data_IF_592437799606
#
_entry.id   IF_592437799606
#
_cell.length_a   1.000
_cell.length_b   1.000
_cell.length_c   1.000
_cell.angle_alpha   90.00
_cell.angle_beta   90.00
_cell.angle_gamma   90.00
#
_symmetry.space_group_name_H-M   'P 1'
#
loop_
_entity.id
_entity.type
_entity.pdbx_description
1 polymer ?
#
# COMPACT_ATOMS: atom_id res chain seq x y z
N UNK A 1 24.06 -13.93 0.57
CA UNK A 1 25.10 -13.82 -0.17
C UNK A 1 25.97 -12.75 0.92
N UNK A 2 27.04 -13.23 0.82
CA UNK A 2 28.03 -11.94 1.44
C UNK A 2 28.96 -11.43 0.65
N UNK A 3 28.85 -10.20 0.47
CA UNK A 3 29.82 -9.13 -0.34
C UNK A 3 30.65 -8.17 0.65
N UNK A 4 31.68 -7.94 0.26
CA UNK A 4 32.48 -7.40 1.01
C UNK A 4 32.58 -5.93 -0.36
N UNK A 5 32.71 -4.54 0.30
CA UNK A 5 32.90 -3.85 -0.27
C UNK A 5 33.18 -2.51 0.45
N UNK A 6 34.21 -1.67 -0.29
CA UNK A 6 35.28 -0.75 -0.24
C UNK A 6 34.39 0.37 0.16
N UNK A 7 34.36 1.48 0.71
CA UNK A 7 33.34 2.47 0.78
C UNK A 7 34.45 3.62 0.86
N UNK A 8 34.11 5.13 0.02
CA UNK A 8 34.68 5.92 0.06
C UNK A 8 34.95 6.76 1.18
N UNK A 9 34.68 6.09 2.69
CA UNK A 9 34.95 7.12 3.56
C UNK A 9 36.46 7.47 4.02
N UNK A 10 36.82 8.71 4.50
CA UNK A 10 37.80 8.70 5.55
C UNK A 10 37.64 8.14 6.73
N UNK A 11 38.93 7.45 7.33
CA UNK A 11 38.32 6.77 8.47
C UNK A 11 39.35 5.66 8.60
N UNK A 12 38.86 5.11 9.78
CA UNK A 12 40.10 3.83 9.99
C UNK A 12 39.81 2.49 9.39
N UNK A 13 40.71 1.44 9.10
CA UNK A 13 40.34 0.63 8.08
C UNK A 13 39.51 -0.28 7.97
N UNK A 14 38.96 -0.73 9.66
CA UNK A 14 37.43 -1.27 9.63
C UNK A 14 36.08 -0.39 9.19
N UNK A 15 36.16 0.90 9.30
CA UNK A 15 35.35 1.60 8.75
C UNK A 15 34.96 1.69 7.18
N UNK A 16 35.88 1.69 6.69
CA UNK A 16 36.37 1.42 5.18
C UNK A 16 35.94 0.47 4.73
N UNK A 17 35.99 -0.89 5.17
CA UNK A 17 35.76 -2.37 4.67
C UNK A 17 34.60 -3.19 5.35
N UNK A 18 33.48 -2.95 4.73
CA UNK A 18 32.27 -3.22 5.09
C UNK A 18 32.01 -4.73 4.74
N UNK A 19 30.84 -5.98 5.53
CA UNK A 19 30.74 -7.07 4.08
C UNK A 19 28.76 -6.54 4.67
N UNK A 20 28.40 -6.80 3.80
CA UNK A 20 26.81 -7.02 3.38
C UNK A 20 26.37 -8.29 3.58
N UNK A 21 25.72 -8.38 4.47
CA UNK A 21 24.95 -9.71 4.01
C UNK A 21 23.63 -9.68 3.47
N UNK A 22 23.33 -10.00 2.87
CA UNK A 22 22.19 -10.36 1.62
C UNK A 22 21.59 -11.54 1.91
N UNK A 23 20.15 -11.55 2.66
CA UNK A 23 19.76 -12.28 3.13
C UNK A 23 18.15 -12.27 2.03
N UNK A 24 17.43 -13.08 1.58
CA UNK A 24 15.96 -13.29 1.01
C UNK A 24 15.28 -14.06 2.27
N UNK A 25 14.41 -13.98 2.77
CA UNK A 25 13.76 -14.55 4.03
C UNK A 25 12.19 -14.49 3.11
N UNK A 26 12.11 -15.54 2.82
CA UNK A 26 10.43 -15.98 2.44
C UNK A 26 9.86 -16.55 3.71
N UNK A 27 8.70 -15.77 3.89
CA UNK A 27 7.84 -15.68 4.68
C UNK A 27 6.60 -16.81 4.73
N UNK A 28 6.59 -17.30 3.64
CA UNK A 28 5.24 -18.05 3.51
C UNK A 28 5.34 -19.79 4.32
N UNK A 29 6.85 -19.68 4.41
CA UNK A 29 7.57 -21.22 5.43
C UNK A 29 7.23 -20.95 6.40
N UNK A 30 6.92 -20.01 6.93
CA UNK A 30 6.89 -19.50 8.00
C UNK A 30 6.20 -20.50 9.52
N UNK A 31 4.81 -20.33 8.76
CA UNK A 31 3.61 -21.54 9.25
C UNK A 31 3.28 -22.33 8.64
N UNK A 32 2.58 -23.70 9.12
CA UNK A 32 2.15 -24.42 8.84
C UNK A 32 0.98 -24.38 7.61
N UNK A 33 -0.13 -23.24 7.45
CA UNK A 33 -0.70 -23.23 6.82
C UNK A 33 -0.21 -22.53 5.77
N UNK A 34 0.73 -21.55 5.62
CA UNK A 34 1.65 -21.17 4.48
C UNK A 34 2.61 -21.85 3.77
N UNK A 35 2.90 -23.09 4.49
CA UNK A 35 3.93 -23.78 3.77
C UNK A 35 3.05 -24.74 3.03
N UNK A 36 1.48 -25.12 3.33
CA UNK A 36 1.06 -25.76 3.14
C UNK A 36 0.21 -25.38 1.45
N UNK A 37 0.17 -24.44 1.45
CA UNK A 37 -0.23 -23.25 0.79
C UNK A 37 0.48 -23.34 -0.52
N UNK A 38 2.40 -23.09 -0.55
CA UNK A 38 3.10 -23.21 -1.07
C UNK A 38 3.47 -24.64 -1.54
N UNK A 39 3.20 -25.94 -0.85
CA UNK A 39 3.47 -27.27 -1.09
C UNK A 39 2.58 -27.61 -1.48
N UNK A 40 1.10 -27.30 -2.10
CA UNK A 40 0.25 -27.52 -3.02
C UNK A 40 0.64 -27.06 -4.36
N UNK A 41 1.11 -25.69 -4.22
CA UNK A 41 1.44 -24.88 -5.96
C UNK A 41 2.48 -26.12 -6.09
N UNK A 42 3.71 -26.23 -5.43
CA UNK A 42 4.86 -26.66 -5.98
C UNK A 42 4.23 -28.46 -6.52
N UNK A 43 3.19 -28.99 -5.78
CA UNK A 43 2.67 -30.30 -6.12
C UNK A 43 1.91 -30.35 -7.24
N UNK A 44 1.41 -29.06 -7.82
CA UNK A 44 0.62 -28.95 -8.91
C UNK A 44 1.41 -28.60 -9.93
N UNK A 45 2.80 -28.18 -9.91
CA UNK A 45 3.89 -28.10 -10.95
C UNK A 45 4.78 -29.25 -11.13
N UNK A 46 4.47 -30.14 -10.34
CA UNK A 46 5.76 -31.01 -10.43
C UNK A 46 4.90 -32.61 -11.11
N UNK A 47 3.00 -32.55 -10.80
CA UNK A 47 2.55 -33.14 -10.97
C UNK A 47 2.84 -32.99 -12.85
N UNK A 48 1.98 -31.62 -12.96
CA UNK A 48 1.75 -31.57 -14.95
C UNK A 48 2.99 -31.85 -15.41
N UNK A 49 4.18 -31.71 -15.06
CA UNK A 49 5.92 -32.20 -15.12
C UNK A 49 6.01 -33.71 -15.65
N UNK A 50 4.88 -34.32 -14.41
CA UNK A 50 4.86 -35.72 -14.47
C UNK A 50 4.11 -36.53 -15.47
N UNK A 51 2.69 -35.81 -15.71
CA UNK A 51 1.86 -36.15 -16.52
C UNK A 51 2.35 -35.18 -18.22
N UNK A 52 2.60 -34.61 -18.21
CA UNK A 52 3.33 -34.02 -19.40
C UNK A 52 4.38 -34.97 -20.37
N UNK A 53 5.13 -35.72 -19.22
CA UNK A 53 6.47 -36.70 -19.33
C UNK A 53 5.23 -37.94 -20.17
N UNK A 54 4.79 -38.57 -19.02
CA UNK A 54 3.87 -39.66 -18.86
C UNK A 54 3.24 -39.88 -20.55
N UNK A 55 2.75 -38.34 -21.11
CA UNK A 55 1.90 -38.32 -22.37
C UNK A 55 2.70 -39.05 -23.42
N UNK A 56 4.58 -39.26 -23.51
CA UNK A 56 4.97 -39.88 -24.33
C UNK A 56 5.23 -41.02 -24.35
N UNK A 57 5.01 -41.34 -25.64
CA UNK A 57 5.09 -43.20 -26.04
C UNK A 57 6.34 -43.94 -25.83
N UNK A 58 7.37 -43.20 -26.20
CA UNK A 58 8.74 -43.75 -25.69
C UNK A 58 9.69 -43.06 -24.86
N UNK A 59 9.58 -42.94 -23.78
CA UNK A 59 10.92 -42.46 -22.59
C UNK A 59 12.36 -43.09 -22.91
N UNK A 60 13.05 -42.50 -22.86
CA UNK A 60 14.50 -42.64 -23.22
C UNK A 60 14.90 -42.77 -21.15
N UNK A 61 15.90 -43.56 -20.54
CA UNK A 61 15.96 -43.70 -19.94
C UNK A 61 16.85 -42.64 -18.56
N UNK A 62 17.03 -41.60 -19.51
CA UNK A 62 17.44 -39.96 -18.87
C UNK A 62 15.90 -39.82 -18.39
N UNK A 63 15.23 -39.93 -19.17
CA UNK A 63 13.47 -39.37 -18.94
C UNK A 63 12.83 -39.99 -17.66
N UNK A 64 13.22 -41.49 -17.60
CA UNK A 64 12.79 -42.24 -16.60
C UNK A 64 13.28 -41.94 -15.59
N UNK A 65 14.60 -41.55 -15.35
CA UNK A 65 15.27 -40.90 -14.42
C UNK A 65 14.60 -39.77 -13.79
N UNK A 66 14.48 -38.71 -14.89
CA UNK A 66 13.79 -37.66 -14.24
C UNK A 66 12.58 -37.87 -13.68
N UNK A 67 11.53 -38.33 -13.85
CA UNK A 67 10.26 -38.95 -13.51
C UNK A 67 10.72 -39.34 -12.26
N UNK A 68 11.33 -39.98 -11.83
CA UNK A 68 11.63 -40.51 -10.68
C UNK A 68 12.11 -39.44 -10.17
N UNK A 69 13.44 -38.59 -10.28
CA UNK A 69 13.43 -37.63 -9.18
C UNK A 69 12.25 -36.71 -8.56
N UNK A 70 11.24 -36.25 -9.55
CA UNK A 70 10.40 -35.53 -9.58
C UNK A 70 8.93 -36.05 -8.70
N UNK A 71 8.71 -37.57 -8.72
CA UNK A 71 8.03 -38.49 -7.78
C UNK A 71 8.77 -38.19 -6.21
N UNK A 72 10.25 -38.63 -6.13
CA UNK A 72 10.89 -38.10 -4.89
C UNK A 72 10.95 -36.79 -4.34
N UNK A 73 10.44 -35.81 -5.48
CA UNK A 73 9.96 -34.61 -4.79
C UNK A 73 8.67 -34.04 -4.31
N UNK A 74 8.04 -34.96 -5.08
CA UNK A 74 6.24 -35.13 -4.82
C UNK A 74 6.51 -35.35 -3.39
N UNK A 75 7.51 -36.69 -2.86
CA UNK A 75 6.85 -37.70 -1.68
C UNK A 75 7.90 -36.62 -0.62
N UNK A 76 8.76 -35.99 -0.51
CA UNK A 76 9.48 -34.92 0.09
C UNK A 76 8.15 -33.48 0.09
N UNK A 77 7.39 -33.21 -0.27
CA UNK A 77 6.53 -32.07 -0.77
C UNK A 77 5.09 -32.61 0.08
N UNK A 78 4.96 -33.38 0.69
CA UNK A 78 4.01 -34.47 1.67
C UNK A 78 4.27 -34.85 2.84
N UNK A 79 5.95 -34.45 3.08
CA UNK A 79 6.20 -35.05 4.27
C UNK A 79 7.16 -33.28 5.14
N UNK A 80 6.23 -32.59 5.24
CA UNK A 80 6.57 -31.05 5.79
C UNK A 80 7.27 -30.63 7.08
N UNK A 81 8.21 -30.09 7.11
CA UNK A 81 9.01 -29.83 8.29
C UNK A 81 7.70 -28.80 9.42
N UNK A 82 8.04 -29.27 10.69
CA UNK A 82 7.00 -29.04 11.72
C UNK A 82 6.95 -27.64 12.17
N UNK A 83 5.59 -26.84 11.84
CA UNK A 83 5.96 -25.20 11.79
C UNK A 83 5.25 -24.93 12.84
N UNK A 84 4.80 -23.75 13.45
CA UNK A 84 3.96 -22.77 14.40
C UNK A 84 3.09 -22.79 13.48
N UNK A 85 1.87 -23.22 14.15
CA UNK A 85 0.07 -22.78 13.28
C UNK A 85 -0.18 -21.13 13.61
N UNK A 86 -0.28 -20.67 12.43
CA UNK A 86 -1.27 -19.40 12.28
C UNK A 86 -1.91 -19.13 11.36
N UNK A 87 -3.30 -19.30 11.48
CA UNK A 87 -4.56 -18.88 10.88
C UNK A 87 -4.16 -17.76 9.33
N UNK A 88 -4.02 -18.04 8.22
CA UNK A 88 -3.56 -17.20 7.33
C UNK A 88 -4.67 -16.03 7.65
N UNK A 89 -4.74 -15.18 7.00
CA UNK A 89 -5.44 -13.85 6.79
C UNK A 89 -6.46 -14.36 6.20
N UNK A 90 -8.39 -14.52 6.49
CA UNK A 90 -8.80 -14.43 5.75
C UNK A 90 -10.35 -13.13 5.67
N UNK A 91 -10.62 -12.53 5.08
CA UNK A 91 -11.20 -11.28 5.19
C UNK A 91 -12.50 -11.68 5.29
N UNK A 92 -13.67 -10.70 5.49
CA UNK A 92 -14.80 -10.70 5.12
C UNK A 92 -15.73 -10.08 3.84
N UNK A 93 -15.69 -11.06 3.29
CA UNK A 93 -16.33 -10.77 1.41
C UNK A 93 -17.56 -9.23 1.48
N UNK A 94 -17.59 -9.06 2.75
CA UNK A 94 -18.74 -7.85 2.29
C UNK A 94 -18.30 -6.67 3.39
N UNK A 95 -16.86 -7.01 4.11
CA UNK A 95 -16.33 -5.56 4.15
C UNK A 95 -15.26 -5.02 3.71
N UNK A 96 -15.48 -3.69 3.38
CA UNK A 96 -14.47 -2.96 2.66
C UNK A 96 -14.29 -1.69 3.38
N UNK A 97 -12.31 -1.24 2.72
CA UNK A 97 -12.56 -0.12 3.57
C UNK A 97 -11.99 0.33 2.64
N UNK A 98 -12.79 1.95 2.54
CA UNK A 98 -12.33 3.67 1.73
C UNK A 98 -11.59 4.17 2.39
N UNK A 99 -9.97 4.25 1.64
CA UNK A 99 -9.07 5.34 2.40
C UNK A 99 -9.47 6.83 1.51
N UNK A 100 -10.16 7.70 1.91
CA UNK A 100 -10.10 8.88 1.35
C UNK A 100 -8.61 9.77 1.28
N UNK A 101 -8.65 10.40 0.66
CA UNK A 101 -6.78 11.45 0.58
C UNK A 101 -7.14 12.86 0.31
N UNK A 102 -6.85 13.88 1.15
CA UNK A 102 -6.94 15.25 0.26
C UNK A 102 -5.61 15.97 1.18
N UNK A 103 -6.03 17.55 0.89
CA UNK A 103 -4.93 18.08 1.34
C UNK A 103 -4.91 18.75 2.58
N UNK A 104 -6.43 18.78 3.41
CA UNK A 104 -6.50 19.14 4.69
C UNK A 104 -6.27 17.89 5.40
N UNK A 105 -7.19 16.61 4.77
CA UNK A 105 -6.83 15.75 5.75
C UNK A 105 -5.97 14.71 5.04
N UNK A 106 -4.55 14.17 5.09
CA UNK A 106 -3.89 13.66 4.21
C UNK A 106 -4.46 12.34 4.29
N UNK A 107 -5.25 11.79 4.96
CA UNK A 107 -5.70 10.43 5.10
C UNK A 107 -7.12 10.36 5.86
N UNK A 108 -8.12 9.81 5.47
CA UNK A 108 -8.96 9.39 6.63
C UNK A 108 -9.84 7.98 5.90
N UNK A 109 -10.19 6.99 7.13
CA UNK A 109 -10.98 6.15 6.29
C UNK A 109 -12.31 5.63 6.97
N UNK A 110 -12.91 4.55 5.99
CA UNK A 110 -14.13 4.00 6.68
C UNK A 110 -13.70 2.70 6.18
N UNK A 111 -14.62 2.13 7.29
CA UNK A 111 -15.02 0.36 7.54
C UNK A 111 -16.41 0.24 6.94
N UNK A 112 -16.47 -0.49 5.97
CA UNK A 112 -18.27 -0.55 5.01
C UNK A 112 -18.48 -1.35 4.98
N UNK A 113 -19.82 -2.03 5.56
CA UNK A 113 -20.45 -3.48 4.84
C UNK A 113 -20.95 -2.99 3.85
N UNK A 114 -20.76 -2.89 2.61
CA UNK A 114 -20.83 -3.36 1.35
C UNK A 114 -22.24 -3.76 1.13
N UNK A 115 -22.85 -4.71 1.69
CA UNK A 115 -24.38 -5.25 1.70
C UNK A 115 -25.13 -4.44 2.24
N UNK A 116 -25.39 -3.90 3.33
CA UNK A 116 -25.51 -2.83 4.12
C UNK A 116 -25.59 -0.98 3.16
N UNK A 117 -24.36 -1.32 2.61
CA UNK A 117 -24.14 0.05 2.17
C UNK A 117 -23.71 1.21 3.15
N UNK A 118 -23.38 0.90 4.49
CA UNK A 118 -22.77 1.59 5.82
C UNK A 118 -21.79 1.67 6.15
N UNK A 119 -21.36 2.99 6.82
CA UNK A 119 -20.12 2.52 7.34
C UNK A 119 -20.03 1.97 9.17
N UNK A 120 -19.27 1.18 9.26
CA UNK A 120 -18.90 0.63 10.83
C UNK A 120 -18.48 1.49 11.40
N UNK A 121 -17.48 2.44 11.00
CA UNK A 121 -16.43 2.64 11.50
C UNK A 121 -15.49 4.09 10.44
N UNK A 122 -15.59 5.03 11.12
CA UNK A 122 -14.60 6.52 10.21
C UNK A 122 -13.56 6.37 11.50
N UNK A 123 -12.16 6.83 10.50
CA UNK A 123 -11.48 7.27 11.09
C UNK A 123 -10.42 8.13 10.55
N UNK A 124 -10.07 9.63 11.17
CA UNK A 124 -9.97 10.44 10.46
C UNK A 124 -7.64 9.97 11.04
N UNK A 125 -6.96 11.30 10.41
CA UNK A 125 -5.74 11.00 11.13
C UNK A 125 -5.28 11.03 11.72
N UNK A 126 -5.85 11.93 12.73
CA UNK A 126 -5.30 12.18 14.32
C UNK A 126 -5.56 10.67 15.09
N UNK A 127 -7.05 10.44 14.77
CA UNK A 127 -7.68 8.77 15.63
C UNK A 127 -6.26 7.54 14.86
N UNK A 128 -5.72 7.63 13.82
CA UNK A 128 -5.07 6.49 13.08
C UNK A 128 -3.78 7.03 13.66
N UNK A 129 -3.00 8.25 13.68
CA UNK A 129 -1.93 8.26 14.46
C UNK A 129 -2.12 8.36 16.08
N UNK A 130 -2.49 8.98 16.63
CA UNK A 130 -3.17 8.47 18.33
C UNK A 130 -1.84 9.92 18.75
N UNK A 131 -1.01 9.25 19.47
CA UNK A 131 0.03 9.61 20.30
C UNK A 131 1.07 10.54 19.34
N UNK A 132 1.13 9.93 17.89
CA UNK A 132 2.20 10.06 16.76
C UNK A 132 1.68 11.12 15.98
N UNK A 133 0.24 11.64 16.44
CA UNK A 133 -0.04 12.97 15.39
C UNK A 133 1.10 13.80 15.64
N UNK A 134 1.83 14.41 16.71
CA UNK A 134 2.35 15.64 16.88
C UNK A 134 3.82 15.55 15.61
N UNK A 135 3.84 13.94 15.11
CA UNK A 135 5.10 14.22 14.06
C UNK A 135 4.52 14.80 12.77
N UNK A 136 3.77 14.30 12.69
CA UNK A 136 2.65 14.98 11.62
C UNK A 136 2.93 16.57 11.56
N UNK A 137 2.79 16.95 12.65
CA UNK A 137 2.61 18.60 12.96
C UNK A 137 4.02 19.25 12.34
N UNK A 138 4.94 18.52 13.06
CA UNK A 138 6.83 18.53 13.17
C UNK A 138 6.92 18.56 11.55
N UNK A 139 6.90 16.97 11.06
CA UNK A 139 6.91 17.62 9.46
C UNK A 139 6.21 18.54 8.61
N UNK A 140 5.25 18.97 9.11
CA UNK A 140 4.40 20.37 8.29
C UNK A 140 5.34 21.63 8.58
N UNK A 141 5.77 21.80 9.75
CA UNK A 141 6.60 23.04 10.51
C UNK A 141 8.12 22.82 9.58
N UNK A 142 8.83 21.75 9.87
CA UNK A 142 9.95 21.56 9.08
C UNK A 142 10.19 21.73 7.58
N UNK A 143 9.11 21.60 6.77
CA UNK A 143 8.92 21.56 5.10
C UNK A 143 8.44 23.30 4.95
N UNK A 144 7.73 24.02 6.16
CA UNK A 144 7.47 25.12 5.85
C UNK A 144 8.78 25.39 5.88
N UNK A 145 9.78 25.60 6.75
CA UNK A 145 10.61 26.21 7.18
C UNK A 145 11.88 26.24 5.77
N UNK A 146 11.94 24.96 6.00
CA UNK A 146 12.45 24.58 4.45
C UNK A 146 12.68 24.80 3.29
N UNK A 147 10.96 25.38 2.95
CA UNK A 147 10.34 25.90 1.86
C UNK A 147 10.85 27.61 1.75
N UNK A 148 10.86 27.99 2.66
CA UNK A 148 11.23 29.85 3.14
C UNK A 148 13.15 29.48 2.71
N UNK A 149 13.26 28.45 3.71
CA UNK A 149 14.75 28.79 3.14
C UNK A 149 15.17 28.68 2.19
N UNK A 150 14.37 27.92 0.89
CA UNK A 150 14.68 27.41 -0.13
C UNK A 150 14.70 28.55 -0.95
N UNK A 151 13.42 28.98 -0.96
CA UNK A 151 13.18 30.58 -1.76
C UNK A 151 14.35 31.18 -1.25
N UNK A 152 14.95 31.81 -0.12
CA UNK A 152 15.77 32.84 -0.04
C UNK A 152 17.39 32.47 -0.24
N UNK A 153 17.73 31.06 -0.62
CA UNK A 153 18.65 30.72 -1.21
C UNK A 153 18.68 30.63 -2.48
N UNK A 154 17.48 30.46 -3.77
CA UNK A 154 16.95 31.08 -4.61
C UNK A 154 17.19 32.16 -5.24
N UNK A 155 16.97 33.37 -4.31
CA UNK A 155 16.60 34.45 -4.31
C UNK A 155 18.62 35.23 -4.12
N UNK A 156 19.63 34.68 -3.48
CA UNK A 156 20.67 34.76 -3.75
C UNK A 156 21.51 33.82 -4.44
N UNK A 157 21.21 33.75 -5.10
CA UNK A 157 22.00 32.51 -5.84
C UNK A 157 22.82 31.50 -5.42
N UNK A 158 22.36 30.72 -4.48
CA UNK A 158 22.85 29.82 -3.65
C UNK A 158 22.36 28.54 -3.77
N UNK A 159 22.54 27.51 -4.43
CA UNK A 159 22.03 26.44 -4.94
C UNK A 159 22.15 25.41 -4.19
N UNK A 160 22.66 25.18 -3.07
CA UNK A 160 22.65 24.37 -2.11
C UNK A 160 21.25 24.09 -2.06
N UNK A 161 20.57 22.88 -2.69
CA UNK A 161 19.23 22.51 -1.77
C UNK A 161 19.34 22.05 -0.61
N UNK A 162 18.90 21.97 0.52
CA UNK A 162 18.94 20.69 1.95
C UNK A 162 17.50 20.23 1.28
N UNK A 163 17.88 19.06 1.56
CA UNK A 163 17.19 18.01 1.60
C UNK A 163 16.06 17.61 2.86
N UNK A 164 15.04 16.94 2.16
CA UNK A 164 13.90 17.07 3.17
C UNK A 164 14.30 16.05 4.37
N UNK A 165 13.76 15.96 5.39
CA UNK A 165 14.08 14.98 6.62
C UNK A 165 13.65 13.53 6.27
N UNK A 166 13.98 12.23 6.62
CA UNK A 166 13.23 11.04 6.27
C UNK A 166 12.11 10.80 7.14
N UNK A 167 11.63 11.74 8.02
CA UNK A 167 10.38 12.19 8.88
C UNK A 167 9.36 11.49 8.22
N UNK A 168 9.26 12.42 6.50
CA UNK A 168 8.22 11.99 6.04
C UNK A 168 8.01 10.70 5.71
N UNK A 169 8.66 10.11 5.26
CA UNK A 169 8.39 8.56 4.85
C UNK A 169 8.24 7.89 6.25
N UNK A 170 8.75 7.97 7.25
CA UNK A 170 8.32 7.51 8.22
C UNK A 170 7.23 7.62 8.76
N UNK A 171 6.33 8.70 8.89
CA UNK A 171 4.98 9.65 8.81
C UNK A 171 4.34 8.02 8.09
N UNK A 172 4.49 7.95 6.84
CA UNK A 172 3.73 7.44 5.75
C UNK A 172 3.60 5.98 5.95
N UNK A 173 5.03 5.47 6.53
CA UNK A 173 4.62 4.31 7.20
C UNK A 173 4.04 3.71 8.70
N UNK A 174 4.17 4.86 9.34
CA UNK A 174 3.34 4.65 10.48
C UNK A 174 1.36 4.64 9.93
N UNK A 175 1.26 5.34 8.93
CA UNK A 175 -0.21 6.16 8.93
C UNK A 175 -0.44 4.20 8.11
N UNK A 176 0.35 3.74 6.97
CA UNK A 176 -0.24 2.66 6.30
C UNK A 176 -0.25 1.37 7.59
N UNK A 177 0.95 1.44 8.29
CA UNK A 177 0.45 0.51 9.60
C UNK A 177 -0.54 0.91 10.66
N UNK A 178 -0.82 1.81 10.63
CA UNK A 178 -2.60 2.19 11.39
C UNK A 178 -3.87 1.75 10.47
N UNK A 179 -3.53 1.82 9.35
CA UNK A 179 -4.96 1.19 8.43
C UNK A 179 -4.72 0.07 8.37
N UNK A 180 -3.69 -0.57 8.33
CA UNK A 180 -3.27 -2.26 8.05
C UNK A 180 -4.07 -2.73 9.27
N UNK A 181 -3.62 -2.17 10.55
CA UNK A 181 -4.09 -2.71 12.25
C UNK A 181 -5.61 -2.61 11.98
N UNK A 182 -6.53 -1.24 11.66
CA UNK A 182 -7.68 -1.56 11.27
C UNK A 182 -7.77 -2.44 10.88
N UNK A 183 -7.66 -2.82 9.23
CA UNK A 183 -8.39 -3.81 8.54
C UNK A 183 -8.36 -5.07 8.87
N UNK A 184 -7.02 -5.43 9.99
CA UNK A 184 -6.90 -6.70 10.51
C UNK A 184 -8.32 -6.92 11.40
N UNK A 185 -8.32 -6.12 12.25
CA UNK A 185 -9.41 -5.33 13.51
C UNK A 185 -10.69 -6.04 12.68
N UNK A 186 -11.47 -5.58 11.85
CA UNK A 186 -12.36 -5.60 11.35
C UNK A 186 -12.25 -6.64 10.26
N UNK A 187 -11.35 -7.64 10.16
CA UNK A 187 -11.21 -8.51 8.62
C UNK A 187 -11.85 -8.02 7.63
N UNK A 188 -11.10 -7.03 7.37
CA UNK A 188 -11.84 -6.27 5.61
C UNK A 188 -10.84 -7.06 4.62
N UNK A 189 -11.32 -7.50 3.50
CA UNK A 189 -11.35 -8.03 2.48
C UNK A 189 -10.39 -7.34 1.59
N UNK A 190 -10.63 -6.30 1.35
CA UNK A 190 -10.27 -5.01 0.33
C UNK A 190 -10.47 -3.64 0.34
N UNK A 191 -8.98 -3.22 1.08
CA UNK A 191 -8.74 -1.71 0.88
C UNK A 191 -8.91 -1.16 -0.68
N UNK A 192 -9.77 0.08 -0.68
CA UNK A 192 -9.84 1.43 -2.20
C UNK A 192 -9.48 2.42 -1.30
N UNK A 193 -7.89 2.44 -2.35
CA UNK A 193 -7.84 3.74 -2.29
C UNK A 193 -7.75 4.98 -3.11
N UNK A 194 -7.57 5.75 -3.56
CA UNK A 194 -7.87 6.91 -4.79
C UNK A 194 -6.55 6.74 -5.55
N UNK A 195 -6.86 6.42 -7.28
CA UNK A 195 -5.98 6.86 -8.07
C UNK A 195 -5.61 7.68 -8.26
N UNK A 196 -4.12 7.89 -8.71
CA UNK A 196 -3.09 8.68 -8.68
C UNK A 196 -3.29 9.60 -9.42
N UNK A 197 -3.73 9.43 -10.72
CA UNK A 197 -4.42 10.54 -11.81
C UNK A 197 -5.47 10.97 -10.68
N UNK A 198 -6.12 11.15 -10.24
CA UNK A 198 -7.21 12.06 -10.12
C UNK A 198 -6.84 13.16 -8.60
N UNK A 199 -5.37 12.45 -8.04
CA UNK A 199 -5.43 13.69 -7.36
C UNK A 199 -4.96 14.72 -7.23
N UNK A 200 -4.63 15.09 -8.19
CA UNK A 200 -4.77 16.76 -8.77
C UNK A 200 -5.72 17.25 -8.54
N UNK A 201 -6.65 16.27 -9.54
CA UNK A 201 -8.24 17.17 -9.39
C UNK A 201 -8.85 17.16 -8.13
N UNK A 202 -8.76 16.35 -7.46
CA UNK A 202 -9.15 16.59 -5.97
C UNK A 202 -8.38 17.24 -5.44
N UNK A 203 -7.06 17.97 -5.59
CA UNK A 203 -6.61 18.99 -4.78
C UNK A 203 -6.70 20.04 -5.05
N UNK A 204 -7.62 20.48 -6.53
CA UNK A 204 -7.69 21.66 -6.90
C UNK A 204 -9.27 22.34 -6.97
N UNK A 205 -9.65 21.17 -6.89
CA UNK A 205 -11.42 20.94 -6.06
C UNK A 205 -11.44 21.52 -4.57
N UNK A 206 -10.70 21.01 -3.73
CA UNK A 206 -10.69 21.34 -2.61
C UNK A 206 -10.12 22.53 -2.39
N UNK A 207 -8.93 22.96 -2.57
CA UNK A 207 -9.02 24.75 -2.88
C UNK A 207 -9.60 25.26 -3.46
N UNK A 208 -10.01 25.10 -4.36
CA UNK A 208 -11.04 26.50 -4.83
C UNK A 208 -12.50 26.21 -4.48
N UNK A 209 -12.91 25.31 -3.52
CA UNK A 209 -13.83 25.09 -2.49
C UNK A 209 -13.80 26.17 -1.45
N UNK A 210 -12.59 25.84 -0.82
CA UNK A 210 -12.06 27.10 0.13
C UNK A 210 -11.83 28.41 0.07
N UNK A 211 -11.50 28.49 -1.32
CA UNK A 211 -10.95 29.78 -1.96
C UNK A 211 -12.91 30.41 -1.94
N UNK A 212 -13.72 29.56 -2.27
CA UNK A 212 -15.20 29.95 -2.03
C UNK A 212 -15.92 30.01 -0.95
N UNK A 213 -15.20 29.63 -0.23
CA UNK A 213 -16.38 29.60 1.46
C UNK A 213 -15.42 30.74 2.09
N UNK A 214 -14.31 31.28 1.98
CA UNK A 214 -13.12 32.13 2.44
C UNK A 214 -13.36 34.02 1.84
N UNK A 215 -13.55 33.96 0.49
CA UNK A 215 -13.95 34.91 -0.32
C UNK A 215 -15.32 34.51 -1.44
N UNK A 216 -16.05 34.55 -0.40
CA UNK A 216 -17.79 34.64 -1.49
C UNK A 216 -17.58 35.76 -2.59
N UNK A 217 -18.43 35.34 -3.73
CA UNK A 217 -19.04 36.34 -4.58
C UNK A 217 -17.65 36.91 -5.74
N UNK A 218 -16.43 36.84 -4.99
CA UNK A 218 -15.31 37.91 -5.37
C UNK A 218 -14.26 36.71 -6.11
N UNK A 219 -14.31 36.49 -7.28
CA UNK A 219 -13.50 35.08 -8.55
C UNK A 219 -12.31 36.12 -8.35
N UNK A 220 -11.59 36.96 -8.44
CA UNK A 220 -10.50 37.33 -8.60
C UNK A 220 -9.55 37.25 -7.12
N UNK A 221 -10.68 37.38 -5.84
CA UNK A 221 -10.16 37.37 -4.35
C UNK A 221 -9.63 35.49 -4.68
N UNK A 222 -10.81 34.68 -4.86
CA UNK A 222 -10.97 33.29 -5.32
C UNK A 222 -9.66 32.78 -5.60
N UNK A 223 -9.65 33.41 -6.85
CA UNK A 223 -8.14 33.02 -7.68
C UNK A 223 -6.81 33.58 -7.12
N UNK A 224 -6.52 34.47 -6.27
CA UNK A 224 -5.85 35.06 -5.76
C UNK A 224 -5.52 33.76 -4.31
N UNK A 225 -6.48 33.89 -3.58
CA UNK A 225 -6.31 33.17 -2.45
C UNK A 225 -5.91 31.84 -2.64
N UNK A 226 -6.43 30.95 -3.68
CA UNK A 226 -5.66 30.03 -4.53
C UNK A 226 -4.66 29.93 -4.94
N UNK A 227 -4.23 30.76 -5.27
CA UNK A 227 -2.53 30.59 -5.82
C UNK A 227 -2.05 30.45 -4.78
N UNK A 228 -2.24 31.27 -3.80
CA UNK A 228 -1.39 31.49 -2.33
C UNK A 228 -1.61 30.18 -1.20
N UNK A 229 -2.84 29.83 -1.47
CA UNK A 229 -3.26 28.65 -0.14
C UNK A 229 -2.04 27.17 -1.12
N UNK A 230 -2.29 26.88 -2.41
CA UNK A 230 -1.43 26.11 -3.07
C UNK A 230 -0.15 26.27 -3.14
N UNK A 231 0.32 27.30 -3.19
CA UNK A 231 1.85 27.43 -2.78
C UNK A 231 2.10 27.34 -1.30
N UNK A 232 1.50 27.65 -0.41
CA UNK A 232 1.69 27.32 1.06
C UNK A 232 1.12 26.19 1.65
N UNK A 233 0.91 24.87 0.83
CA UNK A 233 -0.02 23.74 1.52
C UNK A 233 0.52 22.68 1.46
N UNK A 234 0.77 21.52 1.33
CA UNK A 234 1.65 20.40 1.52
C UNK A 234 1.50 19.98 0.77
N UNK A 235 2.83 19.98 -0.32
CA UNK A 235 3.21 18.55 -1.56
C UNK A 235 2.90 17.10 -0.54
N UNK A 236 1.47 16.52 -0.07
CA UNK A 236 2.63 15.29 0.31
C UNK A 236 2.24 14.05 -0.71
N UNK A 237 3.54 13.21 -0.63
CA UNK A 237 3.60 12.11 -1.76
C UNK A 237 2.30 10.91 -1.62
N UNK A 238 1.72 11.01 -1.94
CA UNK A 238 0.36 10.48 -2.28
C UNK A 238 0.61 8.88 -2.90
N UNK A 239 1.51 9.03 -3.88
CA UNK A 239 1.80 7.97 -4.25
C UNK A 239 2.85 7.16 -3.38
N UNK A 240 3.76 7.10 -2.76
CA UNK A 240 4.34 6.79 -1.76
C UNK A 240 3.64 6.06 -0.60
N UNK A 241 2.76 7.18 0.32
CA UNK A 241 1.89 6.42 1.17
C UNK A 241 0.92 5.48 0.12
N UNK A 242 0.62 5.06 -0.91
CA UNK A 242 -0.17 4.21 -1.74
C UNK A 242 1.09 3.37 -2.15
N UNK A 243 1.96 3.08 -2.35
CA UNK A 243 3.04 2.03 -2.33
C UNK A 243 3.29 1.29 -0.87
N UNK A 244 3.73 1.97 0.16
CA UNK A 244 3.37 2.26 1.72
C UNK A 244 2.36 0.78 1.89
N UNK A 245 1.26 1.29 1.58
CA UNK A 245 -0.02 0.35 1.74
C UNK A 245 -0.13 -0.53 1.35
N UNK A 246 -0.08 -0.84 -0.07
CA UNK A 246 0.31 -2.48 -0.83
C UNK A 246 0.74 -3.18 -0.73
N UNK A 247 2.65 -2.49 -0.46
CA UNK A 247 3.71 -3.14 0.01
C UNK A 247 3.57 -4.10 1.05
N UNK A 248 2.63 -3.26 1.95
CA UNK A 248 2.54 -4.00 3.32
C UNK A 248 1.14 -4.69 3.47
N UNK A 249 0.12 -4.57 2.70
CA UNK A 249 -1.08 -5.25 2.53
C UNK A 249 -0.61 -6.61 2.16
N UNK A 250 -0.14 -6.57 0.50
CA UNK A 250 0.37 -7.98 0.02
C UNK A 250 1.36 -8.69 1.06
N UNK A 251 2.10 -8.45 1.97
CA UNK A 251 2.32 -9.43 3.21
C UNK A 251 1.40 -9.97 3.90
N UNK A 252 0.01 -9.47 4.34
CA UNK A 252 -0.78 -9.68 4.92
C UNK A 252 -1.90 -10.53 3.87
N UNK A 253 -1.97 -11.00 3.04
CA UNK A 253 -2.83 -11.26 2.07
C UNK A 253 -4.39 -10.01 1.98
N UNK A 254 -3.84 -9.18 2.10
CA UNK A 254 -5.11 -8.04 1.90
C UNK A 254 -5.61 -7.83 0.35
N UNK A 255 -5.97 -7.46 -0.49
CA UNK A 255 -6.34 -6.98 -1.11
C UNK A 255 -6.06 -5.13 -1.42
N UNK A 256 -5.50 -5.09 -2.53
CA UNK A 256 -5.67 -3.40 -2.42
C UNK A 256 -6.21 -2.80 -4.12
N UNK A 257 -7.10 -2.13 -3.71
CA UNK A 257 -7.65 -2.03 -5.53
C UNK A 257 -7.64 -0.11 -5.43
N UNK A 258 -8.15 0.34 -6.79
CA UNK A 258 -7.77 1.69 -7.01
C UNK A 258 -9.56 2.08 -7.47
N UNK A 259 -10.02 3.30 -6.36
CA UNK A 259 -11.17 3.44 -7.05
C UNK A 259 -10.98 4.96 -7.57
N UNK A 260 -12.58 5.67 -7.59
CA UNK A 260 -12.58 6.89 -7.98
C UNK A 260 -12.72 7.79 -6.75
N UNK A 261 -12.29 8.25 -6.32
CA UNK A 261 -12.99 9.36 -4.70
C UNK A 261 -13.66 10.66 -5.40
N UNK A 262 -14.66 10.68 -4.63
CA UNK A 262 -15.61 12.00 -4.99
C UNK A 262 -14.92 13.65 -4.84
N UNK A 263 -14.78 14.62 -5.38
CA UNK A 263 -14.29 15.82 -5.25
C UNK A 263 -15.20 16.36 -4.38
N UNK A 264 -16.36 16.66 -3.76
CA UNK A 264 -17.09 16.96 -2.73
C UNK A 264 -17.51 16.27 -1.50
N UNK A 265 -18.14 16.65 -0.63
CA UNK A 265 -18.61 16.06 0.45
C UNK A 265 -17.42 15.79 2.00
N UNK A 266 -17.73 15.57 2.91
CA UNK A 266 -17.10 15.42 3.72
C UNK A 266 -15.89 14.12 3.60
N UNK A 267 -14.59 14.09 4.46
CA UNK A 267 -13.71 12.74 3.89
C UNK A 267 -14.25 11.99 4.47
N UNK A 268 -15.08 11.66 5.38
CA UNK A 268 -15.69 10.54 6.14
C UNK A 268 -16.66 10.18 4.62
N UNK A 269 -17.75 11.04 3.95
CA UNK A 269 -18.41 10.32 3.14
C UNK A 269 -17.79 10.11 1.94
N UNK A 270 -16.46 10.72 1.63
CA UNK A 270 -15.59 10.72 0.62
C UNK A 270 -14.97 8.92 0.66
N UNK A 271 -14.39 8.64 1.94
CA UNK A 271 -14.00 7.39 2.59
C UNK A 271 -15.18 6.47 2.00
N UNK A 272 -16.36 6.29 2.46
CA UNK A 272 -17.66 6.02 2.15
C UNK A 272 -17.79 5.69 0.83
N UNK A 273 -17.96 6.32 0.19
CA UNK A 273 -18.28 6.75 -1.23
C UNK A 273 -17.04 5.69 -2.21
N UNK A 274 -16.42 5.87 -1.72
CA UNK A 274 -15.36 5.16 -2.27
C UNK A 274 -14.98 3.48 -2.28
N UNK A 275 -15.18 2.90 -0.77
CA UNK A 275 -15.36 1.93 -0.74
C UNK A 275 -16.99 1.66 -1.23
N UNK A 276 -17.65 2.19 -1.48
CA UNK A 276 -18.60 1.71 -2.40
C UNK A 276 -18.58 1.78 -3.65
N UNK A 277 -17.38 2.05 -4.53
CA UNK A 277 -17.53 2.54 -6.05
C UNK A 277 -17.20 1.58 -6.49
N UNK A 278 -16.53 0.11 -5.96
CA UNK A 278 -16.27 -1.03 -6.60
C UNK A 278 -16.76 -1.92 -6.38
N UNK A 279 -18.34 -1.61 -5.16
CA UNK A 279 -19.21 -2.98 -5.49
C UNK A 279 -19.61 -3.00 -6.56
N UNK A 280 -20.29 -1.65 -6.98
CA UNK A 280 -21.01 -1.25 -8.45
C UNK A 280 -20.26 -2.07 -9.75
N UNK A 281 -19.15 -2.12 -9.66
CA UNK A 281 -18.46 -2.69 -10.99
C UNK A 281 -18.22 -4.62 -10.36
N UNK A 282 -18.33 -5.00 -9.34
CA UNK A 282 -18.08 -6.35 -9.42
C UNK A 282 -20.00 -7.01 -9.32
N UNK A 283 -20.70 -6.15 -9.19
CA UNK A 283 -22.42 -6.74 -9.14
C UNK A 283 -22.77 -6.92 -10.64
N UNK A 284 -21.66 -6.21 -11.56
CA UNK A 284 -21.93 -6.14 -13.17
C UNK A 284 -21.29 -6.99 -13.68
N UNK A 285 -20.43 -8.04 -12.64
CA UNK A 285 -19.47 -8.79 -13.77
C UNK A 285 -20.38 -9.99 -13.29
N UNK A 286 -21.59 -10.55 -12.80
CA UNK A 286 -21.83 -12.00 -12.24
C UNK A 286 -23.45 -11.79 -12.46
N UNK A 287 -24.37 -11.50 -13.63
CA UNK A 287 -25.13 -12.22 -14.01
C UNK A 287 -25.43 -13.60 -14.33
N UNK A 288 -24.97 -14.33 -13.06
CA UNK A 288 -25.50 -15.92 -13.19
C UNK A 288 -26.02 -16.23 -14.76
N UNK A 289 -25.68 -16.78 -15.38
CA UNK A 289 -26.77 -17.56 -16.37
C UNK A 289 -27.02 -18.63 -15.77
N UNK A 290 -28.55 -18.66 -15.40
CA UNK A 290 -29.22 -19.48 -14.83
C UNK A 290 -30.18 -19.64 -16.07
N UNK A 291 -29.55 -20.44 -16.74
CA UNK A 291 -30.41 -20.60 -18.56
C UNK A 291 -31.17 -22.38 -17.55
N UNK A 292 -32.41 -22.40 -16.93
CA UNK A 292 -33.05 -23.49 -16.98
C UNK A 292 -33.18 -24.35 -18.43
#
# INVERSE_FOLDING_TARGET
MIIWKEDDGKGELWDKHKLYLHCTLDTDYWTVEGTQVVAQRKQKEVLNIIDGMKEKDDLRDTQKKFIQRKQTTLARLNNIFPRPSKSIYQGNPDLYMGVAMGLQEPVTIAVVDVGEGKAILHRNIKQLLGDDYHLLRRRRNEKQKLNHQNHKARKRANFQQKGESNLGEYVDRLIAKSILKIAQEYEVSTIIVPRLSQMRSITEAEIQLRAEERIPEYKEGQRKYAKDYRVQVHQWSYGRLIDNIKGNSSKLGIVVEEGTQPKQGTFTDKALQLALSTSKTNHKANPTKINS
#
